data_IF_270266017846
#
_entry.id   IF_270266017846
#
_cell.length_a   1.000
_cell.length_b   1.000
_cell.length_c   1.000
_cell.angle_alpha   90.00
_cell.angle_beta   90.00
_cell.angle_gamma   90.00
#
_symmetry.space_group_name_H-M   'P 1'
#
loop_
_entity.id
_entity.type
_entity.pdbx_description
1 polymer ?
#
# COMPACT_ATOMS: atom_id res chain seq x y z
N UNK A 1 9.92 3.85 -37.26
CA UNK A 1 8.20 3.56 -36.76
C UNK A 1 8.60 1.86 -36.28
N UNK A 2 9.66 1.39 -35.41
CA UNK A 2 9.73 0.22 -35.12
C UNK A 2 10.56 0.34 -33.73
N UNK A 3 9.87 0.52 -32.50
CA UNK A 3 11.07 0.47 -31.28
C UNK A 3 11.21 -0.24 -31.34
N UNK A 4 12.42 -0.91 -31.18
CA UNK A 4 13.91 -1.47 -30.75
C UNK A 4 14.42 -2.34 -29.39
N UNK A 5 13.17 -3.32 -28.88
CA UNK A 5 13.36 -3.75 -27.68
C UNK A 5 14.94 -4.25 -27.69
N UNK A 6 15.50 -3.80 -26.80
CA UNK A 6 17.16 -4.28 -26.37
C UNK A 6 17.27 -5.33 -25.16
N UNK A 7 15.82 -6.55 -25.42
CA UNK A 7 16.00 -7.09 -23.87
C UNK A 7 15.68 -8.96 -24.79
N UNK A 8 16.23 -9.05 -25.98
CA UNK A 8 16.58 -10.26 -26.80
C UNK A 8 17.41 -10.47 -27.82
N UNK A 9 18.48 -10.96 -27.70
CA UNK A 9 19.51 -11.73 -28.59
C UNK A 9 18.37 -12.83 -29.33
N UNK A 10 18.26 -13.40 -30.14
CA UNK A 10 18.10 -14.42 -30.37
C UNK A 10 18.61 -15.83 -30.87
N UNK A 11 18.28 -16.51 -28.85
CA UNK A 11 18.67 -18.13 -29.71
C UNK A 11 17.78 -18.54 -30.71
N UNK A 12 18.36 -19.29 -31.76
CA UNK A 12 17.40 -19.83 -32.55
C UNK A 12 16.56 -21.26 -31.85
N UNK A 13 15.25 -20.83 -31.40
CA UNK A 13 15.10 -22.07 -31.96
C UNK A 13 13.35 -21.95 -32.10
N UNK A 14 12.81 -22.98 -33.37
CA UNK A 14 12.23 -22.35 -34.20
C UNK A 14 10.78 -23.05 -33.65
N UNK A 15 9.37 -22.40 -33.97
CA UNK A 15 8.43 -23.00 -33.81
C UNK A 15 8.21 -24.00 -33.59
N UNK A 16 6.98 -23.74 -32.38
CA UNK A 16 6.16 -24.23 -31.77
C UNK A 16 5.16 -23.78 -30.70
N UNK A 17 3.73 -23.83 -31.02
CA UNK A 17 2.94 -23.78 -30.10
C UNK A 17 2.57 -23.31 -28.46
N UNK A 18 1.94 -22.93 -28.26
CA UNK A 18 1.55 -22.87 -27.01
C UNK A 18 2.19 -22.39 -25.69
N UNK A 19 1.94 -20.97 -25.10
CA UNK A 19 2.23 -20.99 -23.76
C UNK A 19 1.22 -19.68 -23.07
N UNK A 20 0.14 -20.92 -22.77
CA UNK A 20 -0.49 -20.61 -21.34
C UNK A 20 0.19 -20.09 -20.18
N UNK A 21 0.12 -19.05 -20.07
CA UNK A 21 0.32 -18.44 -18.55
C UNK A 21 0.39 -18.53 -17.20
N UNK A 22 0.31 -20.09 -17.22
CA UNK A 22 -0.01 -20.40 -15.47
C UNK A 22 0.62 -19.56 -14.56
N UNK A 23 -0.68 -18.74 -14.25
CA UNK A 23 -0.63 -18.42 -12.56
C UNK A 23 -0.41 -19.52 -11.94
N UNK A 24 0.57 -19.79 -11.23
CA UNK A 24 0.85 -20.70 -10.17
C UNK A 24 0.30 -20.81 -8.80
N UNK A 25 -0.86 -20.58 -8.52
CA UNK A 25 -1.01 -20.27 -6.84
C UNK A 25 -0.61 -21.63 -5.86
N UNK A 26 0.60 -20.36 -5.30
CA UNK A 26 1.36 -21.19 -4.43
C UNK A 26 0.49 -21.39 -2.83
N UNK A 27 -0.50 -22.43 -2.92
CA UNK A 27 -1.10 -22.99 -1.73
C UNK A 27 -0.40 -23.53 -1.37
N UNK A 28 0.97 -23.03 -0.50
CA UNK A 28 1.59 -23.58 0.00
C UNK A 28 0.86 -23.91 1.89
N UNK A 29 0.77 -24.82 1.89
CA UNK A 29 0.01 -25.48 2.80
C UNK A 29 0.76 -25.30 4.33
N UNK A 30 0.57 -24.02 4.84
CA UNK A 30 1.47 -23.75 6.34
C UNK A 30 0.64 -25.29 7.17
N UNK A 31 1.86 -25.93 8.49
CA UNK A 31 1.36 -26.38 9.51
C UNK A 31 0.76 -25.91 10.16
N UNK A 32 -0.26 -26.41 11.26
CA UNK A 32 -1.25 -25.58 11.75
C UNK A 32 -0.12 -25.29 12.93
N UNK A 33 0.25 -24.14 13.43
CA UNK A 33 0.72 -23.19 14.47
C UNK A 33 -0.28 -23.03 15.17
N UNK A 34 -0.47 -23.93 16.48
CA UNK A 34 -1.52 -23.46 17.56
C UNK A 34 -1.86 -22.04 17.35
N UNK A 35 -3.68 -22.13 17.45
CA UNK A 35 -3.96 -20.91 17.17
C UNK A 35 -3.81 -19.58 18.01
N UNK A 36 -3.00 -19.10 18.12
CA UNK A 36 -2.98 -17.42 19.54
C UNK A 36 -3.36 -16.20 18.86
N UNK A 37 -4.15 -16.14 17.85
CA UNK A 37 -5.07 -15.30 17.45
C UNK A 37 -6.06 -14.97 17.78
N UNK A 38 -6.73 -13.33 17.54
CA UNK A 38 -7.83 -13.47 17.53
C UNK A 38 -8.99 -14.08 16.32
N UNK A 39 -10.03 -15.19 16.49
CA UNK A 39 -10.64 -15.09 15.65
C UNK A 39 -11.17 -14.40 14.57
N UNK A 40 -11.37 -14.45 13.55
CA UNK A 40 -11.85 -13.49 12.34
C UNK A 40 -13.53 -13.26 13.07
N UNK A 41 -13.83 -14.03 13.06
CA UNK A 41 -15.81 -14.03 13.74
C UNK A 41 -15.95 -13.50 14.73
N UNK A 42 -14.47 -12.92 15.83
CA UNK A 42 -14.50 -11.67 16.75
C UNK A 42 -14.30 -10.74 16.43
N UNK A 43 -13.33 -10.31 15.57
CA UNK A 43 -13.07 -9.18 14.63
C UNK A 43 -13.71 -8.37 13.76
N UNK A 44 -14.83 -9.41 12.75
CA UNK A 44 -16.27 -9.40 12.34
C UNK A 44 -17.05 -8.71 13.53
N UNK A 45 -17.42 -9.68 14.80
CA UNK A 45 -18.15 -8.85 15.31
C UNK A 45 -17.88 -7.33 16.24
N UNK A 46 -16.86 -7.23 16.40
CA UNK A 46 -16.55 -6.09 16.65
C UNK A 46 -16.57 -4.51 15.77
N UNK A 47 -15.93 -5.20 15.09
CA UNK A 47 -16.33 -3.91 13.98
C UNK A 47 -17.57 -3.73 13.57
N UNK A 48 -18.74 -4.73 13.05
CA UNK A 48 -20.12 -4.81 13.31
C UNK A 48 -20.72 -3.56 14.25
N UNK A 49 -20.57 -4.07 15.15
CA UNK A 49 -21.33 -4.24 16.78
C UNK A 49 -20.86 -3.42 17.66
N UNK A 50 -19.38 -2.73 17.87
CA UNK A 50 -18.54 -2.29 18.78
C UNK A 50 -17.99 -1.06 18.51
N UNK A 51 -16.88 -1.26 17.33
CA UNK A 51 -15.94 -0.55 16.68
C UNK A 51 -16.18 0.31 15.75
N UNK A 52 -17.78 0.79 16.15
CA UNK A 52 -18.12 1.81 15.39
C UNK A 52 -17.90 3.31 15.47
N UNK A 53 -17.75 4.29 14.62
CA UNK A 53 -17.31 5.53 15.12
C UNK A 53 -18.20 6.16 15.70
N UNK A 54 -17.53 6.59 17.11
CA UNK A 54 -18.62 7.71 17.85
C UNK A 54 -18.97 6.55 18.96
N UNK A 55 -18.11 5.21 19.19
CA UNK A 55 -18.57 3.88 20.18
C UNK A 55 -17.08 3.45 20.45
N UNK A 56 -16.75 2.51 19.80
CA UNK A 56 -15.04 2.12 20.12
C UNK A 56 -14.23 1.78 19.16
N UNK A 57 -14.35 2.64 18.33
CA UNK A 57 -13.40 2.82 17.49
C UNK A 57 -12.12 4.53 17.11
N UNK A 58 -11.19 4.00 16.66
CA UNK A 58 -10.11 5.22 16.67
C UNK A 58 -9.93 5.83 18.05
N UNK A 59 -9.56 7.08 17.86
CA UNK A 59 -8.46 8.06 18.83
C UNK A 59 -9.37 8.47 20.13
N UNK A 60 -10.61 8.94 19.46
CA UNK A 60 -12.64 8.89 19.62
C UNK A 60 -13.49 8.04 20.34
N UNK A 61 -12.73 7.18 20.92
CA UNK A 61 -13.35 5.75 21.11
C UNK A 61 -13.96 6.00 22.48
N UNK A 62 -14.93 5.26 22.65
CA UNK A 62 -15.85 6.05 24.30
C UNK A 62 -15.09 4.98 25.62
N UNK A 63 -14.86 6.30 26.06
CA UNK A 63 -13.58 5.83 27.60
C UNK A 63 -12.79 4.71 27.24
N UNK A 64 -11.94 6.23 25.91
CA UNK A 64 -10.57 5.53 24.94
C UNK A 64 -10.27 3.93 25.45
N UNK A 65 -11.12 3.50 25.00
CA UNK A 65 -10.77 1.93 24.52
C UNK A 65 -11.58 1.69 22.92
N UNK A 66 -10.23 1.90 22.36
CA UNK A 66 -10.15 1.36 20.91
C UNK A 66 -10.27 -0.08 20.80
N UNK A 67 -11.60 -0.73 19.71
CA UNK A 67 -11.91 -2.36 20.02
C UNK A 67 -11.41 -2.58 18.34
N UNK A 68 -10.68 -1.79 17.62
CA UNK A 68 -10.74 -1.73 16.19
C UNK A 68 -9.50 -3.56 16.17
N UNK A 69 -9.65 -3.99 15.31
CA UNK A 69 -8.88 -5.01 14.73
C UNK A 69 -7.42 -4.96 14.85
N UNK A 70 -6.88 -3.87 14.71
CA UNK A 70 -5.23 -3.19 14.81
C UNK A 70 -4.98 -3.47 16.45
N UNK A 71 -6.04 -2.68 17.55
CA UNK A 71 -5.96 -2.56 18.77
C UNK A 71 -6.52 -3.48 20.44
N UNK A 72 -7.44 -4.27 19.41
CA UNK A 72 -8.27 -4.93 20.02
C UNK A 72 -7.70 -5.47 21.34
N UNK A 73 -6.72 -6.57 21.33
CA UNK A 73 -6.44 -7.63 21.78
C UNK A 73 -5.26 -6.90 22.78
N UNK A 74 -4.88 -5.80 22.17
CA UNK A 74 -3.77 -5.11 23.53
C UNK A 74 -4.47 -4.10 24.25
N UNK A 75 -6.15 -3.58 23.82
CA UNK A 75 -6.69 -3.26 24.65
C UNK A 75 -7.12 -3.40 26.03
N UNK A 76 -7.79 -5.30 25.68
CA UNK A 76 -8.78 -5.92 26.27
C UNK A 76 -8.04 -7.03 27.30
N UNK A 77 -7.25 -7.45 26.40
CA UNK A 77 -6.51 -8.82 27.28
C UNK A 77 -5.66 -8.73 28.15
N UNK A 78 -5.87 -8.74 29.90
CA UNK A 78 -5.40 -8.33 31.00
C UNK A 78 -5.20 -6.98 31.58
N UNK A 79 -6.51 -6.27 30.62
CA UNK A 79 -6.30 -4.58 30.77
C UNK A 79 -7.45 -4.48 32.18
N UNK A 80 -7.27 -3.76 33.28
CA UNK A 80 -8.01 -3.42 33.83
C UNK A 80 -9.42 -2.64 33.38
N UNK A 81 -10.45 -2.83 33.59
CA UNK A 81 -11.62 -1.81 33.54
C UNK A 81 -11.90 -0.99 34.56
N UNK A 82 -11.96 0.54 33.25
CA UNK A 82 -12.08 1.71 34.13
C UNK A 82 -13.33 1.54 35.03
N UNK A 83 -14.44 1.37 34.40
CA UNK A 83 -15.60 1.16 35.62
C UNK A 83 -15.50 0.30 36.91
N UNK A 84 -15.34 -0.90 36.95
CA UNK A 84 -14.80 -2.20 38.03
C UNK A 84 -13.24 -2.33 37.61
N UNK A 85 -12.43 -1.91 38.14
CA UNK A 85 -11.04 -1.96 38.65
C UNK A 85 -10.76 -3.27 38.56
N UNK A 86 -11.74 -4.07 39.29
CA UNK A 86 -11.18 -5.74 39.94
C UNK A 86 -11.39 -6.65 39.09
N UNK A 87 -11.78 -5.93 37.96
CA UNK A 87 -12.38 -6.80 37.00
C UNK A 87 -11.11 -6.64 35.46
N UNK A 88 -11.22 -7.06 34.85
CA UNK A 88 -10.32 -7.21 33.67
C UNK A 88 -11.22 -6.99 31.98
N UNK A 89 -11.47 -6.59 31.57
CA UNK A 89 -11.82 -6.58 30.28
C UNK A 89 -11.77 -7.72 29.65
N UNK A 90 -10.89 -8.45 29.60
CA UNK A 90 -10.83 -9.96 28.85
C UNK A 90 -9.72 -10.46 30.06
N UNK A 91 -10.55 -11.34 31.00
CA UNK A 91 -9.46 -11.96 31.92
C UNK A 91 -9.36 -13.52 31.24
N UNK A 92 -8.24 -14.17 30.92
CA UNK A 92 -7.75 -15.01 29.49
C UNK A 92 -8.19 -16.00 30.27
N UNK A 93 -8.59 -17.15 29.56
CA UNK A 93 -9.49 -18.37 29.92
C UNK A 93 -10.81 -18.55 30.80
N UNK A 94 -11.07 -17.15 30.80
CA UNK A 94 -12.60 -16.87 31.75
C UNK A 94 -13.34 -16.10 31.25
N UNK A 95 -13.91 -16.59 30.35
CA UNK A 95 -15.54 -15.41 29.95
C UNK A 95 -16.42 -14.79 31.28
N UNK A 96 -16.77 -15.34 31.84
CA UNK A 96 -17.49 -14.95 33.49
C UNK A 96 -17.07 -14.20 33.95
N UNK A 97 -15.58 -14.10 34.16
CA UNK A 97 -14.52 -12.82 34.84
C UNK A 97 -14.13 -12.07 34.16
N UNK A 98 -14.32 -11.78 32.63
CA UNK A 98 -14.37 -10.76 31.79
C UNK A 98 -15.53 -9.78 32.00
N UNK A 99 -14.90 -8.32 32.19
CA UNK A 99 -15.85 -7.38 32.11
C UNK A 99 -16.42 -7.09 30.67
N UNK A 100 -15.91 -7.58 29.73
CA UNK A 100 -16.25 -7.22 28.57
C UNK A 100 -17.66 -8.39 27.99
N UNK A 101 -17.23 -9.36 28.56
CA UNK A 101 -18.37 -10.66 28.78
C UNK A 101 -19.54 -9.87 29.27
N UNK A 102 -19.49 -9.58 30.59
CA UNK A 102 -20.22 -8.98 31.36
C UNK A 102 -21.13 -7.98 30.59
N UNK A 103 -20.57 -7.30 30.05
CA UNK A 103 -21.17 -5.87 29.48
C UNK A 103 -21.87 -6.21 28.29
N UNK A 104 -21.62 -7.63 27.41
CA UNK A 104 -22.38 -8.08 26.29
C UNK A 104 -23.60 -9.62 26.63
N UNK A 105 -23.47 -9.58 27.79
CA UNK A 105 -24.80 -10.53 28.27
C UNK A 105 -25.57 -9.64 29.19
N UNK A 106 -25.27 -8.80 30.26
CA UNK A 106 -25.78 -7.96 30.82
C UNK A 106 -25.81 -8.86 32.17
N UNK A 107 -24.56 -8.99 32.78
CA UNK A 107 -24.14 -10.22 34.21
C UNK A 107 -23.71 -9.12 35.04
N UNK A 108 -24.16 -9.90 36.46
CA UNK A 108 -24.32 -9.03 37.86
C UNK A 108 -22.37 -8.72 37.59
N UNK A 109 -22.67 -7.22 38.15
CA UNK A 109 -21.41 -6.92 38.61
C UNK A 109 -20.95 -5.54 37.48
N UNK A 110 -21.70 -5.67 36.31
CA UNK A 110 -21.63 -4.46 35.16
C UNK A 110 -22.11 -3.28 35.51
N UNK A 111 -21.29 -1.51 35.52
CA UNK A 111 -21.65 -0.85 35.37
C UNK A 111 -22.61 -0.19 34.35
N UNK A 112 -23.86 0.18 34.77
CA UNK A 112 -24.31 1.23 33.41
C UNK A 112 -25.26 0.13 32.60
N UNK A 113 -25.39 0.54 31.08
CA UNK A 113 -26.19 -0.24 30.00
C UNK A 113 -25.39 -1.41 29.58
N UNK A 114 -26.22 -2.72 29.19
CA UNK A 114 -25.75 -3.69 28.41
C UNK A 114 -25.25 -3.11 26.93
N UNK A 115 -24.30 -3.82 26.24
CA UNK A 115 -23.79 -3.37 25.07
C UNK A 115 -23.59 -4.47 23.95
N UNK A 116 -23.88 -4.10 22.91
CA UNK A 116 -24.12 -3.00 22.28
C UNK A 116 -24.99 -2.37 22.27
N UNK A 117 -25.39 -1.37 22.57
CA UNK A 117 -26.34 0.12 22.81
C UNK A 117 -27.15 -0.11 21.60
N UNK A 118 -28.53 -0.16 22.27
CA UNK A 118 -29.83 0.08 21.04
C UNK A 118 -30.52 -1.30 20.69
N UNK A 119 -31.62 -1.16 19.55
CA UNK A 119 -31.45 -2.81 18.50
C UNK A 119 -30.55 -3.56 18.19
N UNK A 120 -29.13 -3.44 18.59
CA UNK A 120 -28.39 -3.86 17.81
C UNK A 120 -27.31 -5.51 19.26
N UNK A 121 -28.30 -5.69 19.95
CA UNK A 121 -27.86 -6.78 20.54
C UNK A 121 -27.38 -7.68 20.39
N UNK A 122 -26.26 -8.26 20.82
CA UNK A 122 -25.48 -9.76 19.46
C UNK A 122 -26.33 -10.99 19.98
N UNK A 123 -26.54 -11.51 18.95
CA UNK A 123 -26.98 -12.85 19.22
C UNK A 123 -26.37 -14.05 20.19
N UNK A 124 -26.99 -14.91 20.63
CA UNK A 124 -26.68 -15.67 20.92
C UNK A 124 -25.14 -16.67 20.68
N UNK A 125 -25.00 -16.90 19.35
CA UNK A 125 -23.85 -17.60 18.56
C UNK A 125 -23.11 -16.49 18.66
N UNK A 126 -23.05 -15.52 18.35
CA UNK A 126 -21.66 -14.19 18.33
C UNK A 126 -21.83 -13.91 19.58
N UNK A 127 -22.01 -13.67 21.18
CA UNK A 127 -21.94 -14.26 22.23
C UNK A 127 -21.14 -15.11 22.43
N UNK A 128 -21.62 -16.41 22.06
CA UNK A 128 -21.18 -17.71 22.13
C UNK A 128 -19.29 -17.88 21.35
N UNK A 129 -19.16 -17.08 20.39
CA UNK A 129 -17.58 -16.60 19.60
C UNK A 129 -16.74 -16.43 20.40
N UNK A 130 -17.60 -15.13 21.07
CA UNK A 130 -16.37 -14.25 21.78
C UNK A 130 -15.87 -15.24 23.41
N UNK A 131 -16.82 -15.93 23.43
CA UNK A 131 -16.55 -16.46 24.72
C UNK A 131 -15.74 -17.58 24.43
N UNK A 132 -15.91 -18.50 23.60
CA UNK A 132 -15.43 -19.27 23.07
C UNK A 132 -13.57 -19.33 22.91
N UNK A 133 -13.49 -17.66 22.14
CA UNK A 133 -12.10 -16.83 21.97
C UNK A 133 -11.19 -16.48 23.37
N UNK A 134 -12.27 -16.04 24.66
CA UNK A 134 -11.52 -15.70 25.07
C UNK A 134 -11.14 -16.94 26.33
N UNK A 135 -12.08 -17.84 25.91
CA UNK A 135 -11.50 -19.52 26.85
C UNK A 135 -10.41 -20.06 26.50
N UNK A 136 -10.49 -19.56 24.93
CA UNK A 136 -9.14 -20.10 24.55
C UNK A 136 -7.63 -19.09 24.51
N UNK A 137 -8.08 -18.07 25.35
CA UNK A 137 -6.63 -17.46 26.01
C UNK A 137 -6.12 -17.81 26.82
N UNK A 138 -4.43 -18.36 26.67
CA UNK A 138 -4.39 -19.13 27.94
C UNK A 138 -4.09 -17.99 29.08
N UNK A 139 -4.02 -18.68 30.33
CA UNK A 139 -4.06 -17.72 31.65
C UNK A 139 -2.84 -16.86 32.15
N UNK A 140 -1.63 -17.59 31.54
CA UNK A 140 -0.60 -16.66 31.40
C UNK A 140 -0.15 -15.68 30.37
N UNK A 141 -1.23 -15.07 29.60
CA UNK A 141 -1.24 -14.35 28.21
C UNK A 141 -1.23 -13.33 28.67
N UNK A 142 0.11 -12.34 28.13
CA UNK A 142 0.14 -11.32 28.33
C UNK A 142 -0.17 -10.40 26.78
N UNK A 143 -0.24 -9.10 26.86
CA UNK A 143 -0.73 -8.06 26.38
C UNK A 143 0.21 -7.84 24.94
N UNK A 144 1.77 -8.67 24.96
CA UNK A 144 2.88 -9.14 24.14
C UNK A 144 2.27 -9.80 23.40
N UNK A 145 1.50 -11.03 23.55
CA UNK A 145 0.99 -12.55 23.15
C UNK A 145 -0.02 -11.62 21.88
N UNK A 146 -0.52 -10.53 21.73
CA UNK A 146 -0.82 -10.09 20.60
C UNK A 146 -0.70 -10.25 19.20
N UNK A 147 -0.68 -11.58 18.33
CA UNK A 147 -0.96 -11.60 17.26
C UNK A 147 -2.31 -10.99 16.11
N UNK A 148 -1.55 -10.06 15.85
CA UNK A 148 -1.77 -9.54 14.32
C UNK A 148 -3.09 -10.50 14.06
N UNK A 149 -4.24 -10.94 13.79
CA UNK A 149 -5.15 -11.70 13.13
C UNK A 149 -4.68 -11.58 11.16
N UNK A 150 -4.05 -10.75 10.90
CA UNK A 150 -3.42 -9.94 9.71
C UNK A 150 -2.31 -9.87 9.33
N UNK A 151 -1.46 -10.70 8.09
CA UNK A 151 -0.41 -10.43 7.97
C UNK A 151 0.04 -9.23 7.01
N UNK A 152 0.74 -8.19 7.34
CA UNK A 152 1.23 -7.00 6.95
C UNK A 152 2.29 -7.13 5.94
N UNK A 153 2.17 -7.34 5.01
CA UNK A 153 3.48 -8.08 3.83
C UNK A 153 3.88 -6.29 3.34
N UNK A 154 3.19 -5.32 3.35
CA UNK A 154 3.95 -3.99 3.39
C UNK A 154 2.73 -3.31 4.25
N UNK A 155 4.20 -2.16 5.51
CA UNK A 155 2.85 -1.28 5.76
C UNK A 155 2.66 0.09 5.40
N UNK A 156 3.33 0.65 4.63
CA UNK A 156 3.52 2.04 3.50
C UNK A 156 2.46 1.72 2.60
N UNK A 157 1.59 3.27 2.06
CA UNK A 157 0.89 3.46 0.78
C UNK A 157 1.48 2.59 -0.53
N UNK A 158 2.91 2.94 -0.30
CA UNK A 158 4.12 2.21 -1.54
C UNK A 158 4.71 1.88 -1.14
N UNK A 159 5.51 0.75 -1.97
CA UNK A 159 6.85 0.29 -1.51
C UNK A 159 8.10 1.56 -1.91
N UNK A 160 7.60 1.75 -2.98
CA UNK A 160 8.45 2.62 -3.46
C UNK A 160 7.77 3.71 -4.65
N UNK A 161 7.64 2.81 -5.74
CA UNK A 161 6.52 3.71 -6.79
C UNK A 161 5.30 3.14 -6.55
N UNK A 162 5.49 1.50 -6.39
CA UNK A 162 4.23 0.78 -6.75
C UNK A 162 3.63 0.46 -5.66
N UNK A 163 1.71 0.91 -5.88
CA UNK A 163 1.07 1.04 -4.61
C UNK A 163 1.22 -0.61 -3.84
N UNK A 164 1.06 -0.17 -2.43
CA UNK A 164 0.66 -1.64 -1.44
C UNK A 164 -1.03 -1.98 -1.29
N UNK A 165 -1.18 -2.59 -0.85
CA UNK A 165 -2.52 -3.33 -0.32
C UNK A 165 -2.43 -2.16 0.90
N UNK A 166 -1.55 -1.79 1.77
CA UNK A 166 -2.12 -1.04 3.18
C UNK A 166 -3.01 0.46 2.50
N UNK A 167 -3.53 0.67 3.38
CA UNK A 167 -4.83 2.22 3.47
C UNK A 167 -4.71 2.64 4.70
N UNK A 168 -4.72 3.70 4.75
CA UNK A 168 -4.92 4.77 5.91
C UNK A 168 -6.01 4.23 6.89
N UNK A 169 -5.61 4.19 8.28
CA UNK A 169 -6.72 3.60 9.49
C UNK A 169 -7.67 5.01 9.41
N UNK A 170 -8.57 4.64 10.22
CA UNK A 170 -9.88 6.07 10.54
C UNK A 170 -8.84 6.48 11.31
N UNK A 171 -9.07 7.58 11.91
CA UNK A 171 -8.36 8.43 12.78
C UNK A 171 -6.92 8.92 12.52
N UNK A 172 -6.42 8.71 11.70
CA UNK A 172 -4.86 9.84 11.18
C UNK A 172 -5.48 9.76 9.51
N UNK A 173 -4.37 11.12 8.94
CA UNK A 173 -4.44 10.90 7.48
C UNK A 173 -2.78 10.73 7.48
N UNK A 174 -2.40 10.26 6.13
CA UNK A 174 -1.06 10.47 5.85
C UNK A 174 -0.42 11.49 4.84
N UNK A 175 0.09 11.75 5.21
CA UNK A 175 1.50 12.62 4.66
C UNK A 175 2.81 12.09 4.11
N UNK A 176 2.95 12.23 3.10
CA UNK A 176 4.47 11.91 2.36
C UNK A 176 4.60 13.07 1.54
N UNK A 177 6.86 12.90 1.41
CA UNK A 177 7.05 13.54 0.83
C UNK A 177 8.00 12.55 -0.36
N UNK A 178 8.05 12.61 -1.74
CA UNK A 178 8.54 11.48 -2.74
C UNK A 178 9.63 12.91 -2.80
N UNK A 179 10.86 12.13 -3.52
CA UNK A 179 12.25 12.76 -4.02
C UNK A 179 12.99 11.70 -4.54
N UNK A 180 13.28 12.48 -6.00
CA UNK A 180 13.80 11.47 -7.23
C UNK A 180 15.00 12.76 -7.35
N UNK A 181 16.23 12.25 -7.29
CA UNK A 181 17.82 13.10 -7.49
C UNK A 181 17.85 13.11 -8.90
N UNK A 182 17.68 13.83 -9.99
CA UNK A 182 17.77 14.19 -11.08
C UNK A 182 19.81 13.31 -12.08
N UNK A 183 20.23 13.58 -11.09
CA UNK A 183 21.85 13.61 -11.58
C UNK A 183 21.90 11.87 -11.04
N UNK A 184 22.75 10.93 -12.05
CA UNK A 184 22.79 9.56 -11.91
C UNK A 184 24.16 9.83 -10.90
N UNK A 185 23.99 8.47 -10.25
CA UNK A 185 25.07 7.44 -8.61
C UNK A 185 26.22 7.74 -9.55
N UNK A 186 26.79 7.73 -10.39
CA UNK A 186 28.16 7.62 -10.80
C UNK A 186 28.36 9.12 -11.51
N UNK A 187 27.80 10.16 -10.96
CA UNK A 187 28.54 11.63 -11.33
C UNK A 187 29.39 11.76 -10.58
N UNK A 188 29.98 11.17 -9.52
CA UNK A 188 31.13 10.61 -9.00
C UNK A 188 31.44 11.76 -7.36
N UNK A 189 32.20 11.77 -6.87
CA UNK A 189 32.13 12.82 -5.79
C UNK A 189 31.91 14.19 -5.59
N UNK A 190 32.27 14.93 -6.68
CA UNK A 190 32.18 16.51 -7.31
C UNK A 190 30.92 17.00 -7.01
N UNK A 191 29.89 15.90 -7.54
CA UNK A 191 28.47 16.06 -7.26
C UNK A 191 27.89 15.38 -6.43
N UNK A 192 28.11 14.89 -5.36
CA UNK A 192 27.65 14.06 -4.20
C UNK A 192 27.51 12.56 -4.59
N UNK A 193 27.51 12.46 -5.66
CA UNK A 193 26.77 10.66 -6.12
C UNK A 193 25.61 11.43 -6.97
N UNK A 194 25.44 12.46 -7.53
CA UNK A 194 23.62 13.05 -7.55
C UNK A 194 23.60 13.38 -6.92
N UNK A 195 23.15 13.54 -5.83
CA UNK A 195 22.93 14.67 -4.57
C UNK A 195 22.75 15.63 -5.04
N UNK A 196 23.86 16.17 -5.58
CA UNK A 196 23.93 17.77 -5.86
C UNK A 196 23.19 18.64 -7.10
N UNK A 197 22.46 17.54 -7.03
CA UNK A 197 21.86 17.71 -8.85
C UNK A 197 20.57 18.13 -8.44
N UNK A 198 19.64 18.37 -9.41
CA UNK A 198 18.01 18.97 -9.39
C UNK A 198 17.12 17.71 -9.12
N UNK A 199 16.09 17.83 -8.57
CA UNK A 199 14.96 16.69 -8.58
C UNK A 199 14.00 17.03 -8.42
N UNK A 200 13.14 16.12 -8.95
CA UNK A 200 11.66 15.49 -9.05
C UNK A 200 11.05 14.94 -7.43
N UNK A 201 10.17 16.19 -7.57
CA UNK A 201 9.31 16.35 -5.66
C UNK A 201 8.01 15.98 -5.79
N UNK A 202 7.12 15.53 -5.33
CA UNK A 202 5.97 15.40 -5.01
C UNK A 202 5.83 15.26 -3.85
N UNK A 203 4.80 15.62 -2.98
CA UNK A 203 3.69 15.99 -1.59
C UNK A 203 2.65 15.35 -2.23
N UNK A 204 1.94 14.52 -0.91
CA UNK A 204 0.82 13.81 -0.82
C UNK A 204 0.19 14.04 0.08
N UNK A 205 -1.48 13.95 -0.09
CA UNK A 205 -1.94 13.76 1.61
C UNK A 205 -2.83 12.79 1.54
N UNK A 206 -3.22 11.88 1.99
CA UNK A 206 -4.26 10.64 2.22
C UNK A 206 -5.38 10.86 2.85
N UNK A 207 -6.41 11.04 3.14
CA UNK A 207 -7.63 10.69 3.88
C UNK A 207 -8.46 9.54 4.15
N UNK A 208 -8.84 9.14 5.26
CA UNK A 208 -9.39 7.63 5.40
C UNK A 208 -11.00 8.29 4.66
N UNK A 209 -11.69 7.64 3.87
CA UNK A 209 -13.11 7.41 4.06
C UNK A 209 -13.60 6.18 4.71
N UNK A 210 -12.96 5.14 5.23
CA UNK A 210 -13.46 3.96 5.84
C UNK A 210 -11.78 3.54 6.49
N UNK A 211 -12.15 2.31 7.02
CA UNK A 211 -10.47 1.66 7.51
C UNK A 211 -10.36 1.01 5.99
N UNK A 212 -10.88 0.77 5.15
CA UNK A 212 -10.66 -0.08 4.35
C UNK A 212 -10.76 0.97 2.82
N UNK A 213 -11.18 2.35 2.62
CA UNK A 213 -11.38 3.52 1.58
C UNK A 213 -10.09 4.18 1.84
N UNK A 214 -9.22 4.49 1.46
CA UNK A 214 -8.47 5.65 1.49
C UNK A 214 -8.76 6.76 0.18
N UNK A 215 -8.67 7.82 -0.24
CA UNK A 215 -8.70 8.94 -0.66
C UNK A 215 -7.10 9.83 -0.97
N UNK A 216 -6.64 10.16 -1.75
CA UNK A 216 -5.45 10.90 -2.07
C UNK A 216 -5.66 12.07 -2.61
N UNK A 217 -4.91 13.05 -2.62
CA UNK A 217 -4.42 14.02 -3.81
C UNK A 217 -3.00 13.91 -3.74
N UNK A 218 -2.19 14.23 -4.50
CA UNK A 218 -1.06 14.34 -4.41
C UNK A 218 -0.15 15.69 -5.99
N UNK A 219 0.95 16.38 -5.55
CA UNK A 219 1.61 17.13 -6.29
C UNK A 219 2.97 17.16 -6.89
N UNK A 220 3.36 16.16 -7.94
CA UNK A 220 4.68 16.56 -8.67
C UNK A 220 4.75 17.67 -9.12
N UNK A 221 6.25 17.59 -9.32
CA UNK A 221 6.88 18.68 -9.90
C UNK A 221 7.01 18.76 -11.33
N UNK A 222 7.17 17.74 -11.94
CA UNK A 222 6.68 16.87 -13.40
C UNK A 222 5.60 17.19 -13.69
N UNK A 223 5.63 18.02 -14.99
CA UNK A 223 4.19 18.75 -15.67
C UNK A 223 3.57 19.29 -14.47
N UNK A 224 3.82 20.11 -13.75
CA UNK A 224 2.75 20.84 -12.52
C UNK A 224 1.33 19.18 -12.30
N UNK A 225 2.35 18.32 -12.05
CA UNK A 225 0.86 17.38 -12.21
C UNK A 225 0.35 17.21 -10.97
N UNK A 226 -0.93 16.90 -10.38
CA UNK A 226 -1.84 16.87 -9.74
C UNK A 226 -2.52 15.76 -9.90
N UNK A 227 -2.27 14.39 -8.83
CA UNK A 227 -2.93 13.41 -9.02
C UNK A 227 -3.89 13.47 -7.69
N UNK A 228 -5.29 13.01 -8.38
CA UNK A 228 -6.35 12.41 -7.55
C UNK A 228 -6.74 10.89 -7.38
N UNK A 229 -6.98 9.96 -6.13
CA UNK A 229 -6.46 8.77 -6.10
C UNK A 229 -7.46 7.97 -5.10
N UNK A 230 -8.43 7.33 -5.27
CA UNK A 230 -8.73 6.41 -4.20
C UNK A 230 -8.41 4.84 -4.01
N UNK A 231 -7.90 4.51 -3.03
CA UNK A 231 -7.72 2.64 -2.94
C UNK A 231 -8.59 2.29 -2.02
N UNK A 232 -8.69 1.15 -2.92
CA UNK A 232 -10.18 0.45 -1.65
C UNK A 232 -9.35 -0.98 -1.30
N UNK A 233 -9.08 -1.04 -0.14
CA UNK A 233 -8.71 -2.84 -0.36
C UNK A 233 -9.85 -3.68 0.11
N UNK A 234 -10.01 -5.16 -0.46
CA UNK A 234 -11.10 -5.72 -0.58
C UNK A 234 -10.48 -6.72 0.65
N UNK A 235 -9.64 -7.18 0.60
CA UNK A 235 -8.94 -8.77 1.28
C UNK A 235 -7.88 -8.12 2.05
N UNK A 236 -7.80 -8.93 3.34
CA UNK A 236 -6.32 -8.68 3.87
C UNK A 236 -5.57 -10.71 4.43
N UNK A 237 -4.44 -10.70 3.93
CA UNK A 237 -3.79 -12.07 4.53
C UNK A 237 -4.54 -12.37 5.76
N UNK A 238 -4.82 -13.64 6.52
CA UNK A 238 -5.41 -14.24 7.40
C UNK A 238 -3.67 -14.64 8.18
N UNK A 239 -3.22 -14.48 9.22
CA UNK A 239 -2.40 -15.20 9.69
C UNK A 239 -2.65 -17.06 9.73
N UNK A 240 -4.68 -16.83 9.91
CA UNK A 240 -4.68 -18.52 9.85
C UNK A 240 -4.81 -18.92 8.57
N UNK A 241 -4.22 -18.54 7.45
CA UNK A 241 -4.57 -19.12 6.29
C UNK A 241 -6.24 -19.04 5.35
N UNK A 242 -7.04 -18.53 6.32
CA UNK A 242 -8.77 -18.48 5.94
C UNK A 242 -8.66 -17.68 4.83
N UNK A 243 -7.93 -16.25 4.73
CA UNK A 243 -7.51 -15.38 3.62
C UNK A 243 -6.01 -15.57 3.11
N UNK A 244 -5.77 -16.36 2.12
CA UNK A 244 -4.72 -16.62 1.53
C UNK A 244 -3.59 -15.02 0.93
N UNK A 245 -4.09 -14.21 1.00
CA UNK A 245 -3.45 -12.83 0.10
C UNK A 245 -3.76 -11.57 0.62
N UNK A 246 -3.76 -10.72 0.51
CA UNK A 246 -3.89 -9.02 0.79
C UNK A 246 -4.25 -8.42 -0.50
N UNK A 247 -5.62 -8.04 -1.04
CA UNK A 247 -5.75 -7.35 -2.16
C UNK A 247 -6.56 -5.79 -2.01
N UNK A 248 -6.20 -5.46 -2.71
CA UNK A 248 -6.67 -3.46 -3.48
C UNK A 248 -7.00 -3.39 -4.38
N UNK A 249 -7.46 -1.89 -4.64
CA UNK A 249 -7.29 -1.63 -6.12
C UNK A 249 -7.12 0.04 -5.86
N UNK A 250 -6.18 0.14 -6.31
CA UNK A 250 -6.16 2.29 -6.33
C UNK A 250 -6.40 2.30 -7.85
N UNK A 251 -7.45 3.87 -7.91
CA UNK A 251 -7.57 4.35 -9.15
C UNK A 251 -7.47 5.70 -9.01
N UNK A 252 -7.30 6.34 -10.37
CA UNK A 252 -7.16 7.90 -9.75
C UNK A 252 -7.14 8.48 -11.56
N UNK A 253 -7.07 9.99 -11.45
CA UNK A 253 -6.65 10.32 -12.59
C UNK A 253 -5.56 11.82 -12.02
N UNK A 254 -4.41 11.53 -12.74
CA UNK A 254 -3.34 13.32 -13.34
C UNK A 254 -4.00 13.90 -14.31
N UNK A 255 -3.39 14.66 -13.56
CA UNK A 255 -3.71 16.83 -14.21
C UNK A 255 -2.47 16.81 -14.43
N UNK A 256 -2.38 17.11 -15.45
CA UNK A 256 -1.21 18.15 -15.75
C UNK A 256 -1.04 19.56 -16.53
N UNK A 257 -0.70 20.46 -15.11
CA UNK A 257 -1.29 21.45 -15.32
C UNK A 257 -0.21 22.51 -15.25
N UNK A 258 1.15 22.34 -16.27
CA UNK A 258 1.86 23.09 -16.24
C UNK A 258 1.77 23.86 -17.26
N UNK A 259 2.13 25.22 -17.83
CA UNK A 259 1.75 25.83 -18.35
C UNK A 259 1.76 26.09 -19.90
N UNK A 260 3.35 25.42 -19.96
CA UNK A 260 3.95 25.72 -21.33
C UNK A 260 3.64 24.21 -21.75
N UNK A 261 2.60 23.04 -22.24
CA UNK A 261 2.78 21.86 -22.48
C UNK A 261 1.76 22.44 -23.36
N UNK A 262 2.52 21.73 -24.74
CA UNK A 262 1.74 22.55 -26.17
C UNK A 262 0.98 20.94 -26.95
N UNK A 263 0.00 21.86 -27.72
CA UNK A 263 -0.91 20.29 -28.19
C UNK A 263 -0.50 19.37 -29.09
N UNK A 264 -0.30 17.97 -28.90
CA UNK A 264 0.59 17.49 -30.21
C UNK A 264 -0.12 17.67 -31.33
N UNK A 265 -1.06 17.61 -31.63
CA UNK A 265 -1.83 17.80 -32.86
C UNK A 265 -1.52 19.58 -33.30
N UNK A 266 -1.40 20.02 -32.91
CA UNK A 266 -0.69 21.52 -33.57
C UNK A 266 0.66 22.04 -32.52
N UNK A 267 1.13 21.31 -32.78
CA UNK A 267 2.43 21.92 -31.77
C UNK A 267 3.33 23.60 -31.89
N UNK A 268 2.33 24.63 -32.61
CA UNK A 268 2.84 26.17 -32.32
C UNK A 268 1.88 26.49 -31.08
N UNK A 269 0.70 26.13 -30.85
CA UNK A 269 -0.69 26.27 -29.68
C UNK A 269 -0.39 25.65 -28.32
N UNK A 270 -0.03 26.40 -27.35
CA UNK A 270 -0.35 25.87 -26.05
C UNK A 270 -1.46 25.35 -25.71
N UNK A 271 -1.99 23.96 -25.03
CA UNK A 271 -3.15 23.67 -24.49
C UNK A 271 -3.66 23.72 -23.64
N UNK A 272 -5.25 24.10 -23.61
CA UNK A 272 -5.83 24.64 -22.28
C UNK A 272 -5.82 23.79 -21.24
N UNK A 273 -5.53 24.04 -20.27
CA UNK A 273 -5.30 23.27 -18.88
C UNK A 273 -6.78 21.97 -18.71
N UNK A 274 -7.37 22.43 -19.32
CA UNK A 274 -9.03 21.40 -19.70
C UNK A 274 -8.76 20.68 -20.59
N UNK A 275 -7.54 20.75 -21.52
CA UNK A 275 -7.66 19.82 -22.72
C UNK A 275 -7.70 17.90 -22.06
N UNK A 276 -7.99 17.09 -23.16
CA UNK A 276 -8.30 15.84 -22.61
C UNK A 276 -6.93 15.31 -22.54
N UNK A 277 -5.87 15.55 -23.51
CA UNK A 277 -4.63 14.87 -23.61
C UNK A 277 -3.78 15.44 -22.26
N UNK A 278 -4.25 16.18 -21.07
CA UNK A 278 -3.44 16.81 -19.55
C UNK A 278 -3.77 15.42 -18.85
N UNK A 279 -5.01 14.74 -19.08
CA UNK A 279 -5.69 14.13 -18.14
C UNK A 279 -5.20 12.29 -18.09
N UNK A 280 -4.35 11.95 -17.50
CA UNK A 280 -4.05 10.67 -17.12
C UNK A 280 -5.15 9.66 -16.06
N UNK A 281 -5.46 8.49 -17.03
CA UNK A 281 -6.29 7.72 -16.20
C UNK A 281 -5.74 6.21 -16.10
N UNK A 282 -5.60 6.17 -14.32
CA UNK A 282 -5.25 4.67 -14.14
C UNK A 282 -5.45 3.84 -13.25
N UNK A 283 -5.55 2.59 -13.55
CA UNK A 283 -6.42 1.50 -12.50
C UNK A 283 -5.27 0.77 -12.23
N UNK A 284 -4.97 0.04 -10.63
CA UNK A 284 -4.02 -0.55 -10.51
C UNK A 284 -4.81 -1.69 -9.29
N UNK A 285 -4.27 -2.65 -9.11
CA UNK A 285 -4.58 -3.51 -8.05
C UNK A 285 -3.41 -4.81 -7.80
N UNK A 286 -2.86 -4.08 -6.21
CA UNK A 286 -2.01 -4.60 -5.77
C UNK A 286 -2.38 -6.03 -5.37
N UNK A 287 -1.92 -6.88 -5.37
CA UNK A 287 -1.95 -7.98 -4.65
C UNK A 287 -0.20 -8.72 -3.86
N UNK A 288 -0.93 -8.73 -2.60
CA UNK A 288 -0.03 -8.67 -1.35
C UNK A 288 0.33 -9.90 -0.84
N UNK A 289 1.52 -10.75 -0.54
CA UNK A 289 1.33 -12.05 0.49
C UNK A 289 2.72 -11.90 1.60
N UNK A 290 2.76 -12.64 2.19
CA UNK A 290 3.94 -13.26 3.43
C UNK A 290 4.55 -14.47 3.20
N UNK A 291 5.20 -14.73 2.68
CA UNK A 291 6.20 -15.77 2.40
C UNK A 291 6.98 -16.08 3.65
N UNK A 292 6.72 -16.74 4.99
CA UNK A 292 7.35 -16.80 6.19
C UNK A 292 7.68 -15.24 6.86
N UNK A 293 8.27 -15.51 7.87
CA UNK A 293 8.34 -14.72 8.79
C UNK A 293 8.96 -13.29 8.26
N UNK A 294 10.17 -13.59 7.26
CA UNK A 294 10.68 -12.08 6.83
C UNK A 294 10.52 -12.11 5.12
N UNK A 295 9.71 -12.68 4.64
CA UNK A 295 9.89 -12.29 2.74
C UNK A 295 8.19 -12.07 2.99
N UNK A 296 8.24 -10.77 2.14
CA UNK A 296 7.41 -10.93 1.26
C UNK A 296 7.10 -10.31 -0.17
N UNK A 297 6.09 -10.77 -0.67
CA UNK A 297 5.99 -10.61 -2.09
C UNK A 297 4.69 -9.62 -2.49
N UNK A 298 5.06 -9.02 -3.68
CA UNK A 298 3.58 -8.24 -4.65
C UNK A 298 3.75 -8.43 -5.73
N UNK A 299 2.24 -8.12 -6.51
CA UNK A 299 2.49 -8.19 -7.98
C UNK A 299 1.06 -7.28 -8.10
N UNK A 300 1.13 -6.19 -9.02
CA UNK A 300 0.28 -5.05 -9.17
C UNK A 300 0.13 -5.09 -10.82
N UNK A 301 -0.98 -5.78 -11.48
CA UNK A 301 -1.52 -5.21 -12.51
C UNK A 301 -2.17 -4.09 -12.59
N UNK A 302 -1.87 -3.68 -13.75
CA UNK A 302 -2.06 -1.88 -13.59
C UNK A 302 -2.61 -1.80 -15.44
N UNK A 303 -3.40 -0.59 -15.47
CA UNK A 303 -3.71 -0.20 -16.98
C UNK A 303 -3.77 1.19 -16.50
N UNK A 304 -3.22 2.15 -17.60
CA UNK A 304 -2.77 3.18 -18.06
C UNK A 304 -3.57 3.60 -19.03
N UNK A 305 -4.38 5.08 -19.30
CA UNK A 305 -4.94 5.70 -20.43
C UNK A 305 -4.47 7.14 -20.78
N UNK A 306 -4.03 7.25 -21.33
CA UNK A 306 -3.91 8.66 -22.07
C UNK A 306 -2.49 9.07 -20.92
N UNK A 307 -1.40 8.66 -20.88
CA UNK A 307 -0.51 8.87 -19.91
C UNK A 307 0.76 10.01 -20.64
N UNK A 308 0.63 10.04 -22.04
CA UNK A 308 1.54 11.00 -22.58
C UNK A 308 1.13 12.13 -22.88
N UNK A 309 1.00 13.24 -22.15
CA UNK A 309 0.66 14.49 -22.76
C UNK A 309 1.10 14.95 -23.26
N UNK A 310 2.07 14.20 -24.28
CA UNK A 310 2.93 14.95 -25.70
C UNK A 310 2.20 14.24 -26.74
N UNK A 311 1.16 13.04 -26.41
CA UNK A 311 1.00 12.18 -27.79
C UNK A 311 -0.82 12.06 -27.40
N UNK A 312 -1.77 12.33 -29.37
CA UNK A 312 -3.11 12.22 -28.82
C UNK A 312 -3.12 10.58 -29.47
N UNK A 313 -4.25 10.15 -29.00
CA UNK A 313 -4.98 8.84 -30.01
C UNK A 313 -4.38 7.75 -28.95
N UNK A 314 -3.59 7.59 -27.55
CA UNK A 314 -2.71 6.45 -27.16
C UNK A 314 -3.56 5.69 -26.99
N UNK A 315 -2.77 4.28 -27.25
CA UNK A 315 -3.39 2.82 -26.72
C UNK A 315 -3.40 3.16 -24.97
N UNK A 316 -3.97 2.01 -24.91
CA UNK A 316 -3.92 2.00 -23.12
C UNK A 316 -2.28 0.90 -23.32
N UNK A 317 -1.60 1.62 -22.06
CA UNK A 317 -1.00 0.96 -21.07
C UNK A 317 -1.04 0.19 -20.21
N UNK A 318 -0.29 -1.17 -20.49
CA UNK A 318 -0.75 -2.56 -19.42
C UNK A 318 0.95 -2.47 -19.10
N UNK A 319 0.76 -2.60 -17.81
CA UNK A 319 1.90 -2.77 -16.27
C UNK A 319 1.77 -3.96 -16.21
N UNK A 320 2.82 -4.95 -15.32
CA UNK A 320 2.49 -5.93 -14.29
C UNK A 320 4.14 -5.05 -13.59
N UNK A 321 3.25 -4.49 -12.42
CA UNK A 321 4.34 -4.26 -10.84
C UNK A 321 4.73 -5.55 -10.31
N UNK A 322 5.80 -5.64 -9.92
CA UNK A 322 6.66 -6.62 -8.86
C UNK A 322 7.31 -6.66 -7.75
N UNK A 323 6.85 -6.66 -6.40
CA UNK A 323 7.62 -6.13 -5.50
C UNK A 323 8.06 -7.27 -4.77
N UNK A 324 9.10 -7.03 -3.93
CA UNK A 324 9.70 -8.03 -2.67
C UNK A 324 10.20 -7.34 -1.58
N UNK A 325 9.75 -7.69 -0.36
CA UNK A 325 10.79 -6.71 0.78
C UNK A 325 11.06 -8.23 1.57
N UNK A 326 12.22 -8.13 2.05
CA UNK A 326 12.64 -8.63 3.36
C UNK A 326 13.39 -8.15 4.77
N UNK A 327 12.46 -8.37 5.62
CA UNK A 327 12.73 -7.76 7.09
C UNK A 327 13.72 -8.01 7.24
N UNK A 328 14.95 -7.13 7.77
CA UNK A 328 16.51 -8.11 8.57
C UNK A 328 15.80 -7.37 9.98
N UNK A 329 15.15 -6.98 10.32
CA UNK A 329 14.71 -6.45 11.75
C UNK A 329 13.18 -5.81 12.16
N UNK A 330 12.36 -5.43 12.97
CA UNK A 330 11.58 -4.61 12.86
C UNK A 330 11.46 -3.32 12.64
N UNK A 331 12.92 -2.79 12.25
CA UNK A 331 12.56 -1.69 11.98
C UNK A 331 13.35 -1.27 10.51
N UNK A 332 14.56 -2.27 10.13
CA UNK A 332 14.70 -2.34 9.05
C UNK A 332 14.26 -3.77 8.01
N UNK A 333 14.16 -3.42 6.71
CA UNK A 333 14.12 -3.97 5.68
C UNK A 333 14.61 -3.69 4.46
N UNK A 334 14.97 -4.88 3.16
CA UNK A 334 15.28 -4.23 1.93
C UNK A 334 14.23 -4.54 1.07
N UNK A 335 14.17 -3.85 -0.12
CA UNK A 335 13.12 -3.97 -0.87
C UNK A 335 13.63 -3.96 -2.36
N UNK A 336 12.51 -4.52 -3.08
CA UNK A 336 12.94 -4.11 -4.69
C UNK A 336 11.77 -4.38 -5.79
N UNK A 337 11.27 -3.09 -6.88
CA UNK A 337 10.15 -3.44 -7.61
C UNK A 337 10.82 -3.23 -8.96
N UNK A 338 10.03 -3.88 -9.73
CA UNK A 338 10.42 -4.36 -11.13
C UNK A 338 8.91 -3.90 -12.07
N UNK A 339 9.24 -3.19 -13.04
CA UNK A 339 7.75 -2.74 -12.93
C UNK A 339 7.68 -2.33 -15.14
N UNK A 340 7.45 -4.07 -15.58
CA UNK A 340 7.65 -3.77 -17.28
C UNK A 340 6.42 -3.28 -17.20
N UNK A 341 6.37 -3.14 -18.62
CA UNK A 341 5.60 -2.60 -19.53
C UNK A 341 4.75 -4.12 -20.88
N UNK A 342 3.58 -4.19 -20.48
CA UNK A 342 3.43 -5.55 -21.51
C UNK A 342 2.89 -5.14 -22.21
N UNK A 343 2.12 -4.14 -22.76
CA UNK A 343 1.85 -3.58 -24.14
C UNK A 343 1.45 -2.14 -23.93
N UNK A 344 1.72 -1.00 -24.89
CA UNK A 344 1.40 0.00 -25.04
C UNK A 344 2.89 1.28 -24.65
N UNK A 345 3.81 -0.03 -24.80
CA UNK A 345 5.18 0.76 -25.09
C UNK A 345 5.44 1.80 -25.66
N UNK A 346 4.77 1.40 -26.92
CA UNK A 346 5.33 2.78 -28.19
C UNK A 346 4.47 3.99 -27.73
N UNK A 347 3.86 4.08 -26.98
CA UNK A 347 2.50 5.39 -26.85
C UNK A 347 3.24 5.76 -24.98
N UNK A 348 3.96 5.15 -24.25
CA UNK A 348 4.63 5.64 -22.68
C UNK A 348 5.23 6.84 -23.30
N UNK A 349 5.16 7.83 -22.06
CA UNK A 349 6.29 8.97 -22.20
C UNK A 349 7.28 8.71 -21.11
N UNK A 350 8.67 8.39 -21.01
CA UNK A 350 9.26 8.47 -20.25
C UNK A 350 9.70 10.13 -19.49
N UNK A 351 9.28 10.11 -18.22
CA UNK A 351 9.61 11.31 -17.63
C UNK A 351 10.73 11.84 -16.76
N UNK A 352 11.24 12.31 -16.57
CA UNK A 352 12.47 13.44 -15.99
C UNK A 352 13.99 12.90 -17.01
N UNK A 353 14.85 13.56 -16.50
CA UNK A 353 16.08 13.60 -16.62
C UNK A 353 16.43 13.49 -18.14
N UNK A 354 17.43 12.95 -18.48
CA UNK A 354 17.91 13.20 -20.03
C UNK A 354 17.49 11.96 -20.68
N UNK A 355 16.38 12.13 -21.95
CA UNK A 355 15.90 11.23 -22.12
C UNK A 355 17.30 10.34 -23.48
N UNK A 356 17.00 9.12 -23.32
CA UNK A 356 17.86 8.65 -24.06
C UNK A 356 17.41 8.03 -25.23
N UNK A 357 18.19 8.45 -26.35
CA UNK A 357 17.71 8.62 -27.76
C UNK A 357 18.76 7.46 -28.66
N UNK A 358 18.48 6.93 -29.12
CA UNK A 358 19.21 5.99 -30.42
C UNK A 358 19.49 6.82 -31.32
N UNK A 359 20.61 6.00 -32.27
CA UNK A 359 21.38 7.17 -33.72
C UNK A 359 20.52 7.61 -34.76
N UNK A 360 19.29 6.98 -34.20
CA UNK A 360 18.09 7.10 -35.39
C UNK A 360 17.16 8.36 -34.76
N UNK A 361 17.41 9.20 -33.84
CA UNK A 361 16.78 10.12 -32.82
C UNK A 361 15.50 9.68 -32.14
N UNK A 362 14.81 8.35 -32.21
CA UNK A 362 14.17 7.39 -31.13
C UNK A 362 14.42 7.48 -29.57
N UNK A 363 13.33 7.76 -28.91
CA UNK A 363 13.36 7.39 -27.46
C UNK A 363 13.26 5.99 -26.84
N UNK A 364 14.41 6.03 -26.47
CA UNK A 364 14.89 4.57 -25.62
C UNK A 364 14.25 4.31 -24.49
N UNK A 365 13.07 3.39 -24.36
CA UNK A 365 12.24 2.76 -23.39
C UNK A 365 12.79 1.81 -22.71
N UNK A 366 13.14 1.85 -21.36
CA UNK A 366 13.35 0.69 -20.24
C UNK A 366 12.06 0.45 -19.31
N UNK A 367 12.23 -0.27 -19.20
CA UNK A 367 11.18 -1.45 -17.44
C UNK A 367 12.00 -0.22 -16.60
N UNK A 368 10.88 -0.09 -15.61
CA UNK A 368 11.60 0.62 -14.47
C UNK A 368 11.50 -0.16 -13.15
N UNK A 369 12.79 -0.15 -12.50
CA UNK A 369 13.11 -0.99 -11.40
C UNK A 369 13.81 -0.18 -10.50
N UNK A 370 13.40 -0.15 -9.19
CA UNK A 370 13.99 -0.07 -7.82
C UNK A 370 14.33 -1.07 -7.04
N UNK A 371 15.29 -0.57 -6.19
CA UNK A 371 15.56 -1.35 -4.97
C UNK A 371 16.13 -0.38 -4.08
N UNK A 372 16.23 -0.76 -2.85
CA UNK A 372 16.85 0.01 -1.33
C UNK A 372 16.08 -0.84 -0.38
N UNK A 373 16.58 0.51 0.97
CA UNK A 373 16.24 0.21 2.25
C UNK A 373 15.09 0.85 2.80
N UNK A 374 13.86 -0.17 3.38
CA UNK A 374 12.73 0.39 3.95
C UNK A 374 13.43 0.68 5.92
N UNK A 375 13.02 1.67 6.52
CA UNK A 375 13.49 2.17 7.60
C UNK A 375 12.13 2.44 8.55
N UNK A 376 11.68 1.89 9.61
CA UNK A 376 10.36 1.96 10.21
C UNK A 376 10.74 2.71 11.56
N UNK A 377 10.15 3.81 11.75
CA UNK A 377 10.34 4.44 13.31
C UNK A 377 10.07 5.14 13.94
N UNK A 378 9.08 5.01 14.93
CA UNK A 378 7.96 6.26 15.20
C UNK A 378 6.93 6.78 14.86
N UNK A 379 6.28 5.68 13.42
CA UNK A 379 5.22 6.19 13.04
C UNK A 379 6.14 6.94 11.78
N UNK A 380 7.17 6.68 11.48
CA UNK A 380 6.99 6.75 10.04
C UNK A 380 7.89 5.89 9.09
N UNK A 381 8.05 5.74 8.04
CA UNK A 381 8.66 4.84 7.13
C UNK A 381 9.17 5.82 6.30
N UNK A 382 10.42 5.73 6.01
CA UNK A 382 11.49 6.22 5.41
C UNK A 382 12.06 4.80 4.50
N UNK A 383 11.99 5.08 3.22
CA UNK A 383 12.58 4.63 1.55
C UNK A 383 13.24 5.42 1.38
N UNK A 384 14.89 4.57 1.38
CA UNK A 384 15.89 4.79 0.41
C UNK A 384 16.60 4.40 -0.29
N UNK A 385 16.18 4.52 -1.96
CA UNK A 385 16.51 3.53 -2.89
C UNK A 385 17.35 4.20 -4.10
N UNK A 386 17.95 4.10 -5.11
CA UNK A 386 18.07 3.59 -6.27
C UNK A 386 16.89 3.18 -6.99
N UNK A 387 16.70 4.19 -8.50
CA UNK A 387 15.45 4.04 -9.21
C UNK A 387 16.41 4.21 -10.90
N UNK A 388 15.65 3.70 -11.91
CA UNK A 388 15.50 4.02 -13.14
C UNK A 388 14.80 4.99 -13.83
N UNK A 389 14.02 5.01 -12.79
CA UNK A 389 12.48 6.04 -13.16
C UNK A 389 12.71 7.37 -12.16
N UNK A 390 12.50 8.33 -13.03
CA UNK A 390 12.26 9.81 -12.10
C UNK A 390 10.70 10.37 -11.95
N UNK A 391 10.01 9.44 -12.32
CA UNK A 391 8.47 9.07 -11.92
C UNK A 391 7.76 9.51 -10.44
N UNK A 392 6.83 10.25 -10.36
CA UNK A 392 6.69 10.07 -8.74
C UNK A 392 5.27 9.86 -8.77
N UNK A 393 4.90 10.10 -9.32
CA UNK A 393 2.61 9.90 -9.43
C UNK A 393 2.87 8.99 -10.59
N UNK A 394 0.96 8.08 -10.30
CA UNK A 394 0.94 6.62 -11.04
C UNK A 394 1.42 6.78 -12.74
N UNK A 395 0.94 8.05 -13.23
CA UNK A 395 1.38 7.88 -14.84
C UNK A 395 2.67 8.09 -15.19
N UNK A 396 3.30 8.91 -14.26
CA UNK A 396 4.61 9.20 -14.34
C UNK A 396 5.38 7.90 -14.53
N UNK A 397 5.78 6.36 -13.13
CA UNK A 397 5.93 5.88 -13.20
C UNK A 397 5.90 4.12 -14.04
N UNK A 398 4.65 4.31 -13.75
CA UNK A 398 3.93 3.49 -15.02
C UNK A 398 4.34 3.11 -16.28
N UNK A 399 4.62 4.50 -16.88
CA UNK A 399 5.15 4.98 -18.34
C UNK A 399 6.38 4.45 -18.72
N UNK A 400 7.65 4.22 -17.63
CA UNK A 400 8.99 2.82 -17.53
C UNK A 400 9.80 3.81 -16.29
N UNK A 401 11.09 3.70 -17.25
CA UNK A 401 12.20 4.04 -16.44
C UNK A 401 13.12 4.92 -17.58
N UNK A 402 13.69 5.94 -17.69
CA UNK A 402 14.28 6.43 -18.03
C UNK A 402 15.69 6.16 -18.86
N UNK A 403 16.49 5.43 -17.87
CA UNK A 403 17.88 4.99 -17.87
C UNK A 403 17.57 3.09 -17.66
N UNK A 404 18.75 3.10 -18.68
CA UNK A 404 19.26 1.64 -18.52
C UNK A 404 20.24 0.79 -17.08
N UNK A 405 19.04 0.46 -15.94
CA UNK A 405 19.39 -0.21 -15.04
C UNK A 405 21.10 -1.20 -15.47
N UNK A 406 21.11 -1.77 -16.61
CA UNK A 406 22.33 -3.00 -16.48
C UNK A 406 23.40 -1.99 -16.68
N UNK A 407 23.47 -0.36 -17.44
CA UNK A 407 24.45 0.13 -17.63
C UNK A 407 25.00 1.33 -16.29
N UNK A 408 24.15 0.55 -15.22
CA UNK A 408 24.24 1.25 -14.38
C UNK A 408 23.91 3.04 -13.72
N UNK A 409 22.95 3.21 -14.91
CA UNK A 409 22.53 4.63 -14.97
C UNK A 409 21.33 4.53 -14.11
N UNK A 410 21.42 5.08 -12.99
CA UNK A 410 20.94 4.94 -11.81
C UNK A 410 20.83 6.22 -11.02
N UNK A 411 19.19 6.37 -10.37
CA UNK A 411 19.41 7.69 -9.65
C UNK A 411 19.15 7.20 -8.05
N UNK A 412 19.75 7.75 -7.06
CA UNK A 412 19.00 8.27 -5.53
C UNK A 412 17.65 9.03 -5.50
N UNK A 413 16.67 8.41 -4.55
CA UNK A 413 15.77 8.47 -4.11
C UNK A 413 14.95 8.22 -2.86
N UNK A 414 14.36 8.96 -2.42
CA UNK A 414 13.67 8.63 -1.28
C UNK A 414 12.12 9.09 -0.88
N UNK A 415 11.21 8.12 -0.34
CA UNK A 415 9.95 8.81 0.17
C UNK A 415 10.20 8.51 1.75
N UNK A 416 9.02 9.74 2.48
CA UNK A 416 9.17 9.75 3.89
C UNK A 416 7.42 10.00 3.86
N UNK A 417 7.32 8.56 4.79
CA UNK A 417 5.50 8.41 4.81
C UNK A 417 5.34 8.73 6.54
N UNK A 418 4.49 10.08 6.81
CA UNK A 418 4.54 9.78 8.01
C UNK A 418 2.56 9.56 8.66
N UNK A 419 2.17 8.33 9.68
CA UNK A 419 0.65 8.85 9.43
C UNK A 419 0.58 9.85 10.94
N UNK A 420 -0.26 10.66 10.62
CA UNK A 420 -0.57 11.76 11.32
C UNK A 420 -2.23 11.17 12.07
N UNK A 421 -1.89 11.46 13.46
CA UNK A 421 -3.69 11.46 14.07
C UNK A 421 -4.47 13.16 13.95
N UNK A 422 -5.52 12.79 14.00
CA UNK A 422 -6.35 14.12 13.78
C UNK A 422 -6.34 14.69 15.33
N UNK A 423 -6.18 16.20 15.57
CA UNK A 423 -5.87 16.71 17.13
C UNK A 423 -6.87 16.52 17.68
N UNK A 424 -8.17 16.19 17.38
CA UNK A 424 -9.75 16.37 17.19
C UNK A 424 -10.87 15.16 18.23
#
# INVERSE_FOLDING_TARGET
MNVKYRFWRPLHLGCAAGSAIVVALLVASSPAFAQTGIPDAVLDIMDESCATSGCHAGPNARRGLDLTAETLYQAVVNVPSRDVPTLKLVQPGNPQQSYLFLKMVGGEGMKGKRMPRGNSTLTAQQIQVIADWISSIPTGASKADARKTYAEAFESWSSANLPTTATVPKGAFMYRIAHRFNSPVDAGFDELLGLDGGAAMMTQVAFPLSNDLTASISRSKINATFELAAKWRLMREKTGGSVPFSAAVLAGVDWATEGDLYDPDAPAEKMSRTAGERFGLFVQAPLSKTLGPKLSVMAVPGVLLNGNVGKSGEAALVSLGLAGKLNLSTKYALFAEFVPILTGAEDAAVIGGVLNENEAGEQIFYDSFTAGVEIAIGGHVFHVFVSNSAGNTTNQYMSGGNFDFFNGDMRIGFNIYRLLNYPF
#
